data_IF_831401633019
#
_entry.id   IF_831401633019
#
_cell.length_a   1.000
_cell.length_b   1.000
_cell.length_c   1.000
_cell.angle_alpha   90.00
_cell.angle_beta   90.00
_cell.angle_gamma   90.00
#
_symmetry.space_group_name_H-M   'P 1'
#
loop_
_entity.id
_entity.type
_entity.pdbx_description
1 polymer ?
#
# COMPACT_ATOMS: atom_id res chain seq x y z
N UNK A 1 17.83 -4.65 -5.39
CA UNK A 1 16.12 -5.12 -4.79
C UNK A 1 15.71 -5.13 -3.63
N UNK A 2 15.15 -4.34 -2.95
CA UNK A 2 14.56 -4.35 -1.62
C UNK A 2 13.35 -5.60 -1.70
N UNK A 3 13.70 -6.56 -0.53
CA UNK A 3 13.08 -7.33 -0.70
C UNK A 3 11.85 -7.45 0.27
N UNK A 4 10.48 -6.99 -0.13
CA UNK A 4 9.88 -6.93 0.92
C UNK A 4 8.74 -8.10 0.70
N UNK A 5 8.24 -8.42 1.63
CA UNK A 5 7.04 -10.03 1.98
C UNK A 5 5.76 -9.83 1.57
N UNK A 6 4.73 -10.82 1.42
CA UNK A 6 3.47 -10.34 1.21
C UNK A 6 3.36 -10.20 3.14
N UNK A 7 3.97 -11.43 4.32
CA UNK A 7 4.13 -10.93 5.50
C UNK A 7 4.04 -9.50 6.35
N UNK A 8 4.80 -9.13 5.82
CA UNK A 8 5.09 -7.92 6.34
C UNK A 8 3.99 -6.43 5.83
N UNK A 9 3.43 -7.03 5.39
CA UNK A 9 2.28 -6.34 4.51
C UNK A 9 0.89 -6.61 5.53
N UNK A 10 0.39 -8.06 5.74
CA UNK A 10 -0.47 -8.71 6.45
C UNK A 10 -0.42 -8.48 8.00
N UNK A 11 0.75 -7.40 8.31
CA UNK A 11 0.78 -7.09 10.10
C UNK A 11 -0.31 -5.73 9.97
N UNK A 12 0.16 -5.16 8.65
CA UNK A 12 -1.21 -3.96 8.74
C UNK A 12 -2.20 -3.96 8.27
N UNK A 13 -2.54 -4.61 7.22
CA UNK A 13 -3.66 -5.51 6.02
C UNK A 13 -3.81 -6.90 6.28
N UNK A 14 -4.77 -7.78 7.49
CA UNK A 14 -4.56 -8.55 7.73
C UNK A 14 -5.30 -9.26 6.70
N UNK A 15 -6.15 -8.42 5.96
CA UNK A 15 -7.05 -8.87 4.72
C UNK A 15 -6.37 -9.08 3.46
N UNK A 16 -6.13 -10.15 2.89
CA UNK A 16 -5.18 -10.09 1.45
C UNK A 16 -5.99 -9.50 0.58
N UNK A 17 -7.63 -9.71 -0.09
CA UNK A 17 -8.06 -9.19 -0.94
C UNK A 17 -7.91 -7.63 -0.52
N UNK A 18 -8.11 -7.11 0.96
CA UNK A 18 -8.18 -5.46 0.92
C UNK A 18 -6.67 -5.23 0.83
N UNK A 19 -5.46 -5.94 1.29
CA UNK A 19 -4.62 -5.52 0.79
C UNK A 19 -4.20 -5.31 -1.06
N UNK A 20 -4.31 -6.25 -1.55
CA UNK A 20 -4.44 -6.11 -3.39
C UNK A 20 -4.95 -5.09 -3.34
N UNK A 21 -6.46 -4.55 -3.61
CA UNK A 21 -6.99 -3.58 -3.72
C UNK A 21 -6.73 -2.27 -3.24
N UNK A 22 -5.81 -2.17 -1.77
CA UNK A 22 -5.13 -0.98 -1.72
C UNK A 22 -3.74 -0.93 -2.33
N UNK A 23 -2.93 -2.11 -2.37
CA UNK A 23 -1.94 -1.88 -2.68
C UNK A 23 -1.80 -1.44 -4.65
N UNK A 24 -2.81 -1.96 -5.25
CA UNK A 24 -3.54 -1.61 -6.52
C UNK A 24 -3.57 -0.41 -7.01
N UNK A 25 -4.41 0.45 -6.18
CA UNK A 25 -4.98 1.30 -5.59
C UNK A 25 -3.77 2.55 -5.58
N UNK A 26 -2.99 1.98 -4.90
CA UNK A 26 -2.25 3.37 -4.64
C UNK A 26 -0.80 3.14 -5.90
N UNK A 27 -0.35 1.63 -5.84
CA UNK A 27 0.06 1.72 -7.58
C UNK A 27 -0.60 3.15 -8.46
N UNK A 28 -1.65 2.96 -8.77
CA UNK A 28 -2.55 3.65 -9.60
C UNK A 28 -1.75 5.08 -9.31
N UNK A 29 -2.05 5.96 -7.77
CA UNK A 29 -1.53 7.19 -7.57
C UNK A 29 -0.15 7.73 -7.80
N UNK A 30 1.04 6.48 -7.79
CA UNK A 30 2.30 6.52 -8.46
C UNK A 30 2.54 6.71 -9.80
N UNK A 31 1.38 6.03 -10.17
CA UNK A 31 1.55 6.07 -11.77
C UNK A 31 1.17 7.30 -11.99
N UNK A 32 -0.27 7.85 -11.88
CA UNK A 32 -0.92 9.76 -12.06
C UNK A 32 0.73 10.12 -11.80
N UNK A 33 1.65 10.12 -11.27
CA UNK A 33 2.54 11.04 -11.02
C UNK A 33 2.45 11.40 -9.54
N UNK A 34 1.64 10.62 -8.25
CA UNK A 34 1.94 10.90 -7.25
C UNK A 34 2.95 10.94 -6.72
N UNK A 35 4.01 11.41 -5.33
CA UNK A 35 5.12 10.99 -5.07
C UNK A 35 5.00 10.04 -3.97
N UNK A 36 5.59 9.25 -4.37
CA UNK A 36 6.39 8.04 -3.01
C UNK A 36 6.44 8.53 -2.00
N UNK A 37 6.11 7.82 -0.76
CA UNK A 37 6.49 8.37 0.76
C UNK A 37 7.55 7.42 1.35
N UNK A 38 8.30 6.81 0.15
CA UNK A 38 9.46 5.86 0.68
C UNK A 38 10.78 6.16 -0.69
N UNK A 39 11.74 6.50 -0.36
CA UNK A 39 12.51 6.45 -1.45
C UNK A 39 13.46 4.85 -1.83
N UNK A 40 12.69 5.02 -3.24
CA UNK A 40 12.85 3.93 -4.16
C UNK A 40 13.02 3.79 -5.42
N UNK A 41 13.90 2.70 -5.86
CA UNK A 41 14.08 2.61 -7.18
C UNK A 41 13.50 1.39 -8.33
N UNK A 42 12.14 1.20 -6.85
CA UNK A 42 11.39 -0.25 -7.74
C UNK A 42 10.46 0.58 -8.46
N UNK A 43 9.49 -0.32 -9.18
CA UNK A 43 8.11 -0.38 -9.76
C UNK A 43 7.06 0.06 -8.70
N UNK A 44 6.34 0.90 -9.33
CA UNK A 44 5.09 1.34 -8.82
C UNK A 44 4.68 0.08 -7.64
N UNK A 45 4.40 -1.08 -8.45
CA UNK A 45 3.59 -2.36 -7.56
C UNK A 45 4.38 -2.42 -5.86
N UNK A 46 5.84 -2.84 -6.15
CA UNK A 46 6.55 -2.83 -5.39
C UNK A 46 6.50 -1.65 -4.25
N UNK A 47 6.77 -0.41 -4.76
CA UNK A 47 6.76 1.02 -4.11
C UNK A 47 5.17 0.69 -3.17
N UNK A 48 4.26 0.46 -3.66
CA UNK A 48 3.20 0.57 -2.68
C UNK A 48 3.26 -0.55 -1.83
N UNK A 49 4.02 -1.74 -2.04
CA UNK A 49 3.61 -2.70 -1.16
C UNK A 49 4.58 -2.54 0.18
N UNK A 50 5.90 -1.95 -0.23
CA UNK A 50 6.97 -0.93 0.48
C UNK A 50 6.12 -0.07 1.44
N UNK A 51 5.67 0.78 0.84
CA UNK A 51 4.86 1.80 1.60
C UNK A 51 3.59 1.42 2.48
N UNK A 52 3.18 -0.05 2.45
CA UNK A 52 1.86 -0.53 3.00
C UNK A 52 2.74 -1.10 4.31
N UNK A 53 3.42 -1.85 3.88
CA UNK A 53 4.67 -2.53 5.24
C UNK A 53 4.86 -1.15 6.37
N UNK A 54 5.90 -0.09 5.42
CA UNK A 54 5.94 0.80 6.04
C UNK A 54 5.14 1.54 6.73
N UNK A 55 3.42 0.91 7.11
CA UNK A 55 2.46 2.36 7.33
C UNK A 55 2.46 3.43 6.74
N UNK A 56 2.91 3.16 5.96
CA UNK A 56 2.93 4.79 5.10
C UNK A 56 1.50 4.84 4.65
N UNK A 57 1.16 4.28 4.27
CA UNK A 57 -0.20 3.88 3.55
C UNK A 57 -1.39 2.54 4.39
N UNK A 58 -1.96 2.80 4.35
CA UNK A 58 -2.97 1.81 5.47
C UNK A 58 -4.65 2.70 4.44
N UNK A 59 -5.64 1.51 5.06
CA UNK A 59 -7.05 1.50 4.04
C UNK A 59 -7.76 2.56 5.03
N UNK A 60 -8.00 3.44 4.76
CA UNK A 60 -8.72 4.75 5.27
C UNK A 60 -10.31 4.23 5.38
N UNK A 61 -10.31 3.48 6.76
CA UNK A 61 -11.89 3.42 7.21
C UNK A 61 -13.11 4.15 6.73
N UNK A 62 -13.40 4.13 6.08
CA UNK A 62 -14.61 4.77 5.65
C UNK A 62 -15.45 4.39 7.31
N UNK A 63 -15.33 5.13 7.93
CA UNK A 63 -16.24 4.95 9.14
C UNK A 63 -17.33 5.29 8.68
N UNK A 64 -18.94 4.31 8.03
CA UNK A 64 -20.02 4.92 7.87
C UNK A 64 -20.36 5.81 8.99
N UNK A 65 -20.79 7.09 8.29
CA UNK A 65 -21.73 7.93 8.81
C UNK A 65 -22.68 7.22 9.36
N UNK A 66 -22.35 7.12 10.71
CA UNK A 66 -24.08 6.83 11.39
C UNK A 66 -24.80 5.22 10.79
N UNK A 67 -25.60 5.26 12.20
CA UNK A 67 -26.77 4.59 11.89
C UNK A 67 -27.98 5.07 11.53
#
# INVERSE_FOLDING_TARGET
MARVTVEDCLELIPNRFALAMTAAQRSKQLLKGAPPLIQTKNKFVVTALREIAEGKVAIKERKSPGK
#
